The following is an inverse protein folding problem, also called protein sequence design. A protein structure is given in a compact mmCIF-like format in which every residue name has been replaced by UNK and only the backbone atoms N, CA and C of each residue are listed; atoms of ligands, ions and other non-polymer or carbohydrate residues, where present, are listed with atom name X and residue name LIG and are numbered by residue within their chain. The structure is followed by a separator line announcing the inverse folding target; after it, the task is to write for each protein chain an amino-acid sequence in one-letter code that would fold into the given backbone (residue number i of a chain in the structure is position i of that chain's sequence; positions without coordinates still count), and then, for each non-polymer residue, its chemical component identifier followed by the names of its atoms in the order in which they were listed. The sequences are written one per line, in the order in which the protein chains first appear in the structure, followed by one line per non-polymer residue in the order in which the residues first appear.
data_IF_817056448736
#
_entry.id   IF_817056448736
#
_cell.length_a   1.000
_cell.length_b   1.000
_cell.length_c   1.000
_cell.angle_alpha   90.00
_cell.angle_beta   90.00
_cell.angle_gamma   90.00
#
_symmetry.space_group_name_H-M   'P 1'
#
loop_
_entity.id
_entity.type
_entity.pdbx_description
1 polymer ?
#
# COMPACT_ATOMS: atom_id res chain seq x y z
N UNK A 1 -14.24 -29.88 -34.90
CA UNK A 1 -13.34 -29.36 -33.90
C UNK A 1 -12.54 -28.20 -33.96
N UNK A 2 -13.34 -27.26 -33.75
CA UNK A 2 -12.63 -25.31 -34.05
C UNK A 2 -12.04 -25.64 -32.55
N UNK A 3 -10.47 -25.53 -32.59
CA UNK A 3 -9.53 -24.81 -31.93
C UNK A 3 -9.75 -23.27 -31.63
N UNK A 4 -10.55 -23.25 -30.80
CA UNK A 4 -10.34 -21.56 -30.42
C UNK A 4 -8.89 -21.31 -29.21
N UNK A 5 -8.24 -20.51 -30.37
CA UNK A 5 -6.87 -20.12 -29.36
C UNK A 5 -7.32 -19.08 -28.64
N UNK A 6 -7.89 -19.38 -27.20
CA UNK A 6 -8.15 -18.85 -26.01
C UNK A 6 -6.69 -18.18 -25.50
N UNK A 7 -6.72 -16.76 -25.94
CA UNK A 7 -5.57 -16.02 -25.93
C UNK A 7 -5.38 -16.11 -24.03
N UNK A 8 -4.35 -16.45 -23.76
CA UNK A 8 -3.61 -16.01 -22.23
C UNK A 8 -3.64 -14.19 -22.00
N UNK A 9 -4.88 -14.37 -21.36
CA UNK A 9 -4.96 -13.25 -20.28
C UNK A 9 -3.41 -12.99 -19.36
N UNK A 10 -3.03 -11.87 -19.98
CA UNK A 10 -1.82 -11.42 -19.22
C UNK A 10 -1.62 -11.48 -18.17
N UNK A 11 -1.81 -11.78 -16.90
CA UNK A 11 -1.62 -11.37 -15.19
C UNK A 11 -1.07 -9.84 -15.76
N UNK A 12 -2.01 -9.03 -14.90
CA UNK A 12 -1.46 -7.79 -14.83
C UNK A 12 -0.67 -8.01 -13.25
N UNK A 13 0.39 -8.04 -13.61
CA UNK A 13 1.36 -8.26 -11.90
C UNK A 13 1.66 -7.12 -12.30
N UNK A 14 1.12 -6.69 -10.97
CA UNK A 14 1.48 -5.03 -10.46
C UNK A 14 1.95 -4.70 -8.96
N UNK A 15 1.27 -5.61 -8.16
CA UNK A 15 1.69 -6.10 -6.76
C UNK A 15 1.79 -7.42 -6.25
N UNK A 16 2.12 -8.42 -6.43
CA UNK A 16 2.46 -10.07 -6.22
C UNK A 16 3.46 -10.73 -6.68
N UNK A 17 4.33 -10.72 -5.99
CA UNK A 17 4.80 -11.63 -6.01
C UNK A 17 4.75 -12.95 -5.69
N UNK A 18 3.32 -13.30 -5.39
CA UNK A 18 2.54 -14.62 -5.28
C UNK A 18 2.63 -14.83 -6.59
N UNK A 19 2.30 -14.01 -7.52
CA UNK A 19 1.86 -14.43 -8.90
C UNK A 19 2.24 -15.98 -9.73
N UNK A 20 4.12 -15.80 -8.75
CA UNK A 20 4.20 -17.32 -9.59
C UNK A 20 4.53 -18.33 -8.68
N UNK A 21 3.49 -18.23 -7.34
CA UNK A 21 3.32 -19.45 -6.09
C UNK A 21 1.37 -19.55 -6.20
N UNK A 22 0.70 -19.02 -6.86
CA UNK A 22 -0.75 -19.35 -7.30
C UNK A 22 -1.02 -20.10 -7.70
N UNK A 23 -2.26 -20.94 -7.46
CA UNK A 23 -2.72 -22.13 -8.02
C UNK A 23 -3.99 -21.57 -8.87
N UNK A 24 -3.91 -22.04 -10.11
CA UNK A 24 -5.46 -21.33 -10.80
C UNK A 24 -6.14 -22.82 -11.40
N UNK A 25 -7.58 -22.88 -11.07
CA UNK A 25 -8.33 -24.05 -11.44
C UNK A 25 -8.96 -23.23 -12.86
N UNK A 26 -9.08 -23.74 -14.24
CA UNK A 26 -9.84 -23.34 -15.12
C UNK A 26 -10.82 -24.75 -15.35
N UNK A 27 -12.51 -24.05 -15.39
CA UNK A 27 -13.38 -24.99 -15.97
C UNK A 27 -13.23 -25.12 -17.28
N UNK A 28 -14.35 -26.16 -18.16
CA UNK A 28 -14.46 -26.09 -19.65
C UNK A 28 -14.41 -24.54 -20.00
N UNK A 29 -15.63 -23.90 -19.97
CA UNK A 29 -15.94 -23.00 -20.63
C UNK A 29 -14.91 -21.58 -20.53
N UNK A 30 -13.13 -22.03 -19.67
CA UNK A 30 -12.50 -21.29 -19.48
C UNK A 30 -12.23 -20.48 -18.29
N UNK A 31 -13.18 -20.19 -18.06
CA UNK A 31 -13.32 -19.29 -16.33
C UNK A 31 -12.34 -19.83 -15.28
N UNK A 32 -12.20 -19.02 -14.91
CA UNK A 32 -10.26 -19.34 -13.86
C UNK A 32 -10.90 -18.97 -12.67
N UNK A 33 -10.70 -19.49 -11.72
CA UNK A 33 -10.36 -19.12 -10.12
C UNK A 33 -9.24 -19.57 -9.79
N UNK A 34 -8.29 -18.36 -9.34
CA UNK A 34 -7.21 -17.98 -8.84
C UNK A 34 -6.75 -18.44 -7.31
N UNK A 35 -6.35 -19.19 -6.44
CA UNK A 35 -6.40 -18.88 -5.39
C UNK A 35 -4.60 -18.53 -5.36
N UNK A 36 -4.54 -17.56 -4.33
CA UNK A 36 -2.77 -17.16 -3.91
C UNK A 36 -3.13 -16.49 -2.45
N UNK A 37 -1.79 -17.05 -2.08
CA UNK A 37 -1.32 -15.52 -0.48
C UNK A 37 -0.31 -15.91 -0.13
N UNK A 38 -0.17 -16.22 1.51
CA UNK A 38 1.26 -16.26 1.56
C UNK A 38 0.97 -16.48 3.23
N UNK A 39 2.06 -17.82 4.02
CA UNK A 39 1.96 -17.81 5.38
C UNK A 39 3.16 -16.89 5.48
N UNK A 40 3.47 -16.20 6.53
CA UNK A 40 4.35 -15.80 7.33
C UNK A 40 4.51 -16.10 8.70
N UNK A 41 5.94 -16.27 8.83
CA UNK A 41 6.40 -16.22 10.86
C UNK A 41 7.37 -15.24 11.21
N UNK A 42 6.66 -14.22 11.57
CA UNK A 42 7.40 -13.06 12.12
C UNK A 42 8.18 -13.16 13.44
N UNK A 43 9.30 -12.86 13.74
CA UNK A 43 9.62 -12.31 15.03
C UNK A 43 9.92 -10.72 14.96
N UNK A 44 9.01 -10.00 15.86
CA UNK A 44 9.22 -9.15 15.65
C UNK A 44 9.69 -7.94 17.27
N UNK A 45 10.61 -7.74 17.86
CA UNK A 45 11.60 -6.91 18.56
C UNK A 45 11.29 -5.01 18.04
N UNK A 46 10.52 -4.50 19.28
CA UNK A 46 9.60 -3.29 18.75
C UNK A 46 10.54 -1.69 19.22
N UNK A 47 11.68 -2.25 19.95
CA UNK A 47 12.38 -1.66 20.91
C UNK A 47 11.76 -1.39 22.26
N UNK A 48 12.74 -0.74 23.65
CA UNK A 48 11.97 -0.04 24.41
C UNK A 48 11.62 -1.26 25.34
N UNK A 49 10.98 -1.36 25.90
CA UNK A 49 10.64 -2.51 26.95
C UNK A 49 10.10 -3.75 26.26
N UNK A 50 9.74 -4.21 25.10
CA UNK A 50 9.25 -4.92 23.94
C UNK A 50 10.15 -6.09 24.30
N UNK A 51 9.57 -7.13 24.87
CA UNK A 51 10.12 -8.55 25.10
C UNK A 51 10.58 -9.52 23.47
N UNK A 52 10.36 -8.82 22.68
CA UNK A 52 10.37 -9.33 21.24
C UNK A 52 8.81 -10.29 20.97
N UNK A 53 8.13 -10.88 20.21
CA UNK A 53 7.01 -11.47 19.75
C UNK A 53 7.40 -12.54 18.55
N UNK A 54 6.68 -13.51 18.79
CA UNK A 54 6.16 -14.47 17.35
C UNK A 54 5.10 -14.16 16.83
N UNK A 55 4.55 -13.44 16.34
CA UNK A 55 3.54 -13.33 15.06
C UNK A 55 3.29 -13.85 13.91
N UNK A 56 2.25 -13.29 13.64
CA UNK A 56 1.64 -14.45 11.82
C UNK A 56 2.04 -13.29 10.36
N UNK A 57 2.70 -12.38 11.14
CA UNK A 57 3.63 -10.78 9.92
C UNK A 57 1.92 -10.97 9.07
N UNK A 58 2.71 -10.75 7.69
CA UNK A 58 1.84 -10.57 6.73
C UNK A 58 0.67 -11.69 6.02
N UNK A 59 0.70 -12.58 6.85
CA UNK A 59 -0.20 -13.99 6.70
C UNK A 59 -1.19 -13.69 5.64
N UNK A 60 -1.73 -14.04 4.95
CA UNK A 60 -2.95 -13.66 4.05
C UNK A 60 -3.17 -14.98 3.17
N UNK A 61 -4.66 -14.73 2.35
CA UNK A 61 -5.08 -15.62 1.84
C UNK A 61 -6.32 -14.94 0.60
N UNK A 62 -6.21 -15.16 -0.58
CA UNK A 62 -6.75 -14.63 -1.52
C UNK A 62 -7.45 -15.33 -2.82
N UNK A 63 -8.64 -14.63 -3.54
CA UNK A 63 -9.43 -15.21 -4.66
C UNK A 63 -9.56 -14.27 -5.39
N UNK A 64 -9.23 -14.60 -7.25
CA UNK A 64 -9.60 -14.09 -7.81
C UNK A 64 -10.00 -14.76 -8.69
N UNK A 65 -11.41 -14.61 -9.36
CA UNK A 65 -12.58 -14.93 -10.55
C UNK A 65 -12.24 -14.30 -11.35
N UNK A 66 -12.19 -15.02 -12.62
CA UNK A 66 -11.89 -14.27 -13.96
C UNK A 66 -12.73 -14.98 -15.08
N UNK A 67 -13.99 -14.46 -15.69
CA UNK A 67 -14.53 -14.78 -16.82
C UNK A 67 -14.59 -14.43 -18.33
N UNK A 68 -14.50 -14.63 -19.69
CA UNK A 68 -14.63 -14.29 -20.58
C UNK A 68 -16.29 -13.70 -20.57
N UNK A 69 -16.10 -12.57 -20.91
CA UNK A 69 -17.82 -12.02 -21.83
C UNK A 69 -18.12 -11.34 -23.31
N UNK A 70 -19.05 -11.35 -23.78
CA UNK A 70 -19.32 -10.78 -25.27
C UNK A 70 -18.34 -9.37 -25.53
N UNK A 71 -18.14 -9.40 -26.59
CA UNK A 71 -17.47 -8.31 -27.48
C UNK A 71 -16.44 -7.69 -26.86
N UNK A 72 -15.46 -9.19 -26.35
CA UNK A 72 -13.96 -8.65 -25.55
C UNK A 72 -13.77 -8.39 -24.64
N UNK A 73 -15.26 -8.11 -24.02
CA UNK A 73 -15.20 -7.89 -22.16
C UNK A 73 -14.57 -9.15 -21.37
N UNK A 74 -14.20 -9.02 -20.17
CA UNK A 74 -13.71 -9.83 -19.39
C UNK A 74 -14.02 -9.31 -17.99
N UNK A 75 -14.94 -10.31 -17.60
CA UNK A 75 -15.61 -10.07 -15.65
C UNK A 75 -14.44 -10.59 -14.70
N UNK A 76 -14.20 -9.81 -13.76
CA UNK A 76 -13.50 -10.09 -12.90
C UNK A 76 -13.94 -10.15 -11.49
N UNK A 77 -13.48 -10.53 -10.46
CA UNK A 77 -13.78 -10.46 -8.88
C UNK A 77 -12.29 -10.92 -7.77
N UNK A 78 -12.28 -10.17 -7.13
CA UNK A 78 -11.04 -10.45 -6.09
C UNK A 78 -11.51 -10.49 -4.59
N UNK A 79 -11.15 -11.46 -3.57
CA UNK A 79 -11.49 -11.24 -2.55
C UNK A 79 -10.15 -11.31 -1.60
N UNK A 80 -9.87 -10.37 -0.86
CA UNK A 80 -8.54 -11.04 0.34
C UNK A 80 -8.41 -11.24 1.13
N UNK A 81 -8.19 -11.77 1.85
CA UNK A 81 -8.14 -11.67 4.37
C UNK A 81 -6.81 -11.69 4.51
N UNK A 82 -6.47 -11.30 5.39
CA UNK A 82 -5.50 -10.97 6.56
C UNK A 82 -5.94 -12.33 7.69
N UNK A 83 -4.72 -12.71 8.12
CA UNK A 83 -4.68 -13.42 9.57
C UNK A 83 -3.70 -13.01 10.55
N UNK A 84 -4.36 -12.88 11.61
CA UNK A 84 -3.55 -12.84 12.63
C UNK A 84 -3.42 -13.71 13.90
N UNK A 85 -2.71 -14.38 13.90
CA UNK A 85 -2.31 -15.65 15.36
C UNK A 85 -2.79 -15.07 16.11
N UNK A 86 -3.86 -15.46 16.67
CA UNK A 86 -4.49 -15.26 17.96
C UNK A 86 -5.27 -16.44 18.85
N UNK A 87 -6.22 -16.11 19.88
CA UNK A 87 -6.48 -17.17 20.96
C UNK A 87 -7.64 -17.23 20.31
N UNK A 88 -8.92 -16.27 20.01
CA UNK A 88 -10.09 -16.94 19.72
C UNK A 88 -10.73 -15.96 18.50
N UNK A 89 -11.39 -16.92 17.35
CA UNK A 89 -12.47 -16.21 16.83
C UNK A 89 -12.37 -15.61 15.84
N UNK A 90 -11.57 -14.08 16.50
CA UNK A 90 -11.63 -12.72 15.38
C UNK A 90 -10.64 -12.15 14.81
N UNK A 91 -9.79 -13.09 14.08
CA UNK A 91 -8.23 -12.98 13.94
C UNK A 91 -8.20 -13.24 12.01
N UNK A 92 -9.12 -13.15 11.33
CA UNK A 92 -9.22 -12.58 9.85
C UNK A 92 -10.05 -11.63 9.63
N UNK A 93 -9.33 -10.74 9.44
CA UNK A 93 -9.98 -9.28 8.80
C UNK A 93 -9.80 -9.27 6.94
N UNK A 94 -10.80 -8.75 6.46
CA UNK A 94 -11.00 -8.20 5.15
C UNK A 94 -9.65 -7.19 4.53
N UNK A 95 -9.07 -7.35 3.49
CA UNK A 95 -8.40 -6.44 2.86
C UNK A 95 -8.65 -6.00 1.79
N UNK A 96 -9.21 -7.14 0.71
CA UNK A 96 -9.93 -6.48 -0.34
C UNK A 96 -11.31 -7.11 -0.58
N UNK A 97 -12.04 -6.55 -1.19
CA UNK A 97 -13.30 -7.37 -1.89
C UNK A 97 -13.59 -6.00 -3.34
N UNK A 98 -13.49 -6.61 -4.35
CA UNK A 98 -13.94 -5.54 -5.11
C UNK A 98 -14.29 -6.66 -6.16
N UNK A 99 -15.14 -6.34 -7.42
CA UNK A 99 -15.65 -6.51 -8.70
C UNK A 99 -15.72 -6.17 -9.72
N UNK A 100 -15.77 -6.51 -11.42
CA UNK A 100 -15.54 -5.22 -12.46
C UNK A 100 -15.52 -5.67 -13.35
N UNK A 101 -15.52 -5.06 -14.57
CA UNK A 101 -14.67 -5.72 -15.96
C UNK A 101 -13.91 -4.87 -16.81
N UNK A 102 -13.21 -5.51 -17.65
CA UNK A 102 -11.99 -5.12 -18.03
C UNK A 102 -12.08 -5.64 -19.66
N UNK A 103 -11.85 -4.47 -20.12
CA UNK A 103 -12.07 -4.54 -22.27
C UNK A 103 -10.22 -3.91 -22.53
N UNK A 104 -9.87 -4.20 -23.22
CA UNK A 104 -8.46 -3.86 -24.02
C UNK A 104 -8.48 -2.34 -24.75
N UNK A 105 -9.43 -2.34 -25.28
CA UNK A 105 -9.55 -0.74 -25.89
C UNK A 105 -10.20 0.32 -24.35
N UNK A 106 -11.24 -0.07 -23.53
CA UNK A 106 -11.96 0.37 -23.14
C UNK A 106 -11.50 0.60 -21.53
N UNK A 107 -10.28 0.05 -21.41
CA UNK A 107 -10.30 0.01 -19.91
C UNK A 107 -10.95 -0.73 -18.97
N UNK A 108 -10.61 -0.76 -17.67
CA UNK A 108 -11.20 -1.23 -16.61
C UNK A 108 -11.73 -0.69 -15.44
N UNK A 109 -12.68 -1.15 -15.41
CA UNK A 109 -14.08 -0.25 -14.15
C UNK A 109 -13.80 -1.50 -13.00
N UNK A 110 -13.92 -1.04 -11.93
CA UNK A 110 -14.10 -1.63 -10.67
C UNK A 110 -14.87 -1.06 -9.55
N UNK A 111 -15.88 -2.01 -8.53
CA UNK A 111 -16.41 -1.69 -7.66
C UNK A 111 -16.03 -2.33 -6.51
N UNK A 112 -15.77 -1.63 -5.17
CA UNK A 112 -15.65 -2.70 -4.22
C UNK A 112 -15.78 -1.89 -2.86
N UNK A 113 -16.04 -2.69 -1.89
CA UNK A 113 -16.32 -2.29 -0.40
C UNK A 113 -14.90 -2.11 0.17
N UNK A 114 -13.30 -2.69 -0.32
CA UNK A 114 -12.00 -2.36 -0.12
C UNK A 114 -11.03 -2.51 -1.49
N UNK A 115 -10.48 -1.60 -2.26
CA UNK A 115 -9.38 -1.91 -3.59
C UNK A 115 -8.35 -1.07 -3.46
N UNK A 116 -7.17 -1.46 -3.69
CA UNK A 116 -6.03 -0.31 -3.92
C UNK A 116 -6.36 0.89 -5.39
N UNK A 117 -6.47 2.45 -4.37
CA UNK A 117 -6.24 3.18 -5.20
C UNK A 117 -5.64 3.47 -6.19
N UNK A 118 -5.61 4.20 -7.03
CA UNK A 118 -5.14 4.97 -7.79
C UNK A 118 -3.92 5.14 -7.80
N UNK A 119 -3.79 6.18 -6.10
CA UNK A 119 -2.50 7.05 -5.81
C UNK A 119 -1.64 5.94 -5.17
N UNK A 120 -1.90 4.31 -5.04
CA UNK A 120 -0.96 3.21 -4.95
C UNK A 120 -0.46 2.90 -6.25
N UNK A 121 -0.79 3.46 -7.27
CA UNK A 121 -0.30 3.34 -8.53
C UNK A 121 1.44 3.60 -8.45
N UNK A 122 1.39 4.52 -8.10
CA UNK A 122 2.62 5.23 -7.83
C UNK A 122 3.13 4.68 -6.08
N UNK A 123 2.15 4.72 -5.35
CA UNK A 123 3.00 4.63 -4.01
C UNK A 123 4.04 3.59 -3.79
N UNK A 124 2.94 2.37 -4.78
CA UNK A 124 4.25 1.09 -4.24
C UNK A 124 5.57 0.39 -4.61
N UNK A 125 6.06 1.84 -5.33
CA UNK A 125 7.40 2.40 -5.69
C UNK A 125 8.51 2.13 -4.60
N UNK A 126 7.69 1.96 -3.87
CA UNK A 126 9.03 2.22 -2.27
C UNK A 126 8.52 1.04 -1.10
N UNK A 127 6.87 1.01 -1.48
CA UNK A 127 6.27 -0.13 -0.90
C UNK A 127 6.83 -1.52 -0.76
N UNK A 128 8.07 -1.99 -0.72
CA UNK A 128 8.38 -3.46 -1.10
C UNK A 128 9.10 -3.80 0.33
N UNK A 129 9.53 -3.44 1.34
CA UNK A 129 9.76 -4.03 2.80
C UNK A 129 8.87 -5.14 3.23
N UNK A 130 9.59 -6.18 4.05
CA UNK A 130 8.78 -6.77 4.79
C UNK A 130 8.14 -6.62 6.19
N UNK A 131 8.60 -5.39 6.55
CA UNK A 131 7.78 -5.10 8.10
C UNK A 131 7.69 -3.33 8.25
N UNK A 132 8.70 -2.69 7.32
CA UNK A 132 9.22 -1.39 7.41
C UNK A 132 8.87 -0.80 5.79
N UNK A 133 8.32 -1.08 5.33
CA UNK A 133 7.64 -1.20 3.83
C UNK A 133 7.78 0.42 3.76
N UNK A 134 6.80 1.09 3.91
CA UNK A 134 5.95 2.83 3.37
C UNK A 134 5.82 3.69 4.75
N UNK A 135 6.56 4.62 4.67
CA UNK A 135 6.48 5.62 6.20
C UNK A 135 6.31 7.02 5.81
N UNK A 136 6.81 7.22 4.72
CA UNK A 136 7.55 8.50 4.33
C UNK A 136 6.71 9.17 2.93
N UNK A 137 6.21 8.13 2.22
CA UNK A 137 5.25 8.46 0.97
C UNK A 137 4.06 8.98 1.53
N UNK A 138 3.13 8.95 2.57
CA UNK A 138 1.96 9.97 3.01
C UNK A 138 0.52 8.41 2.46
N UNK A 139 0.96 7.38 2.07
CA UNK A 139 0.06 6.54 1.92
C UNK A 139 -0.62 5.67 2.89
N UNK A 140 0.16 5.56 4.00
CA UNK A 140 -0.39 5.15 4.81
C UNK A 140 -0.50 5.78 6.06
N UNK A 141 -1.41 7.20 6.00
CA UNK A 141 -1.60 8.26 6.90
C UNK A 141 -3.13 7.60 7.62
N UNK A 142 -3.22 8.40 8.99
CA UNK A 142 -4.90 8.36 9.54
C UNK A 142 -4.17 6.77 10.36
N UNK A 143 -5.78 6.56 11.40
CA UNK A 143 -5.41 5.72 12.35
C UNK A 143 -5.56 4.11 11.80
N UNK A 144 -6.12 4.50 10.51
CA UNK A 144 -6.49 3.01 9.42
C UNK A 144 -5.34 2.67 8.44
N UNK A 145 -4.40 3.18 8.66
CA UNK A 145 -3.23 3.63 7.47
C UNK A 145 -3.55 3.39 5.68
N UNK A 146 -4.05 4.94 5.51
CA UNK A 146 -4.58 5.46 4.50
C UNK A 146 -5.70 4.46 3.95
N UNK A 147 -6.71 3.31 4.66
CA UNK A 147 -7.96 3.25 3.68
C UNK A 147 -8.91 4.44 4.15
N UNK A 148 -9.58 4.63 5.20
CA UNK A 148 -10.13 6.12 5.03
C UNK A 148 -9.86 7.21 4.06
N UNK A 149 -8.36 7.61 4.15
CA UNK A 149 -8.04 8.67 3.06
C UNK A 149 -8.10 8.02 1.48
N UNK A 150 -7.57 6.75 1.68
CA UNK A 150 -8.13 6.12 0.19
C UNK A 150 -6.76 6.52 -0.49
N UNK A 151 -5.59 6.96 -0.29
CA UNK A 151 -3.97 6.69 -0.97
C UNK A 151 -3.65 5.43 -0.58
N UNK A 152 -3.97 4.63 0.19
CA UNK A 152 -3.54 3.00 0.33
C UNK A 152 -4.65 2.13 -0.17
N UNK A 153 -5.45 1.32 0.70
CA UNK A 153 -6.82 0.46 0.70
C UNK A 153 -7.99 1.14 0.25
N UNK A 154 -8.40 1.87 -0.55
CA UNK A 154 -9.88 2.74 -0.67
C UNK A 154 -10.80 2.01 -0.52
N UNK A 155 -11.32 1.97 0.75
CA UNK A 155 -12.35 1.99 0.71
C UNK A 155 -14.06 2.60 0.10
N UNK A 156 -15.14 1.90 0.17
CA UNK A 156 -16.30 2.21 -0.77
C UNK A 156 -15.69 2.64 -2.01
N UNK A 157 -15.18 2.36 -2.46
CA UNK A 157 -14.45 2.92 -3.75
C UNK A 157 -15.11 2.51 -5.30
N UNK A 158 -14.96 3.86 -6.29
CA UNK A 158 -14.76 2.66 -7.80
C UNK A 158 -13.50 3.22 -8.51
N UNK A 159 -13.15 2.65 -8.95
CA UNK A 159 -11.55 2.63 -10.01
C UNK A 159 -12.02 2.63 -11.21
N UNK A 160 -11.34 3.54 -12.15
CA UNK A 160 -10.81 3.17 -13.28
C UNK A 160 -9.81 3.33 -13.89
N UNK A 161 -9.38 2.52 -14.82
CA UNK A 161 -7.99 2.43 -15.06
C UNK A 161 -7.92 2.23 -16.94
N UNK A 162 -6.86 2.68 -17.69
CA UNK A 162 -6.69 2.44 -18.66
C UNK A 162 -5.40 3.02 -19.30
N UNK A 163 -4.88 2.74 -20.25
CA UNK A 163 -3.57 2.74 -20.94
C UNK A 163 -3.43 3.16 -22.68
N UNK A 164 -2.70 4.28 -22.79
CA UNK A 164 -2.48 4.94 -23.97
C UNK A 164 -0.80 4.10 -24.46
N UNK A 165 -1.13 2.85 -25.54
CA UNK A 165 -0.01 2.01 -25.33
C UNK A 165 0.43 1.19 -24.50
N UNK A 166 1.87 1.14 -24.79
CA UNK A 166 1.94 0.26 -23.89
C UNK A 166 3.33 1.15 -22.58
N UNK A 167 2.70 2.46 -23.02
CA UNK A 167 4.25 3.44 -22.28
C UNK A 167 3.18 4.40 -21.48
N UNK A 168 2.26 4.82 -21.44
CA UNK A 168 1.39 5.39 -20.47
C UNK A 168 -0.20 4.53 -19.95
N UNK A 169 0.26 5.06 -18.67
CA UNK A 169 -1.14 4.42 -18.12
C UNK A 169 -1.65 5.67 -17.33
N UNK A 170 -2.94 5.28 -16.80
CA UNK A 170 -3.21 6.30 -15.82
C UNK A 170 -4.57 5.60 -15.52
N UNK A 171 -5.48 6.72 -13.94
CA UNK A 171 -6.12 6.05 -13.55
C UNK A 171 -7.08 7.27 -12.53
N UNK A 172 -8.61 6.73 -12.15
CA UNK A 172 -8.95 7.53 -11.46
C UNK A 172 -9.98 6.51 -10.47
N UNK A 173 -9.90 7.14 -8.94
CA UNK A 173 -10.65 6.98 -8.05
C UNK A 173 -11.61 7.27 -7.32
N UNK A 174 -12.46 6.95 -6.80
CA UNK A 174 -13.84 7.32 -6.57
C UNK A 174 -14.29 6.93 -5.09
N UNK A 175 -14.01 7.97 -3.90
CA UNK A 175 -15.18 6.86 -2.60
C UNK A 175 -15.87 7.67 -2.03
N UNK A 176 -17.03 6.83 -1.73
CA UNK A 176 -18.46 7.14 -1.01
C UNK A 176 -17.59 8.24 0.19
N UNK A 177 -18.87 9.12 0.89
CA UNK A 177 -18.90 9.88 1.92
C UNK A 177 -18.59 8.66 3.52
N UNK A 178 -17.48 8.99 4.29
CA UNK A 178 -17.28 7.55 4.93
C UNK A 178 -17.38 8.56 6.43
N UNK A 179 -18.04 7.92 7.36
CA UNK A 179 -18.25 8.68 8.83
C UNK A 179 -17.38 8.22 9.92
N UNK A 180 -17.23 8.27 10.94
CA UNK A 180 -16.76 8.65 11.81
C UNK A 180 -15.26 7.67 11.80
N UNK A 181 -14.20 8.21 11.08
CA UNK A 181 -13.24 8.16 10.95
C UNK A 181 -12.40 8.76 11.64
N UNK A 182 -11.53 7.40 12.54
CA UNK A 182 -10.55 8.14 13.54
C UNK A 182 -9.25 8.54 12.60
N UNK A 183 -8.83 10.21 13.46
CA UNK A 183 -8.18 10.91 12.42
C UNK A 183 -6.88 10.31 12.95
N UNK A 184 -6.46 10.39 14.55
CA UNK A 184 -5.60 9.71 15.07
C UNK A 184 -5.58 9.24 16.13
N UNK A 185 -5.66 9.65 18.18
CA UNK A 185 -6.04 8.68 18.80
C UNK A 185 -7.23 9.42 19.66
N UNK A 186 -7.82 10.15 19.23
CA UNK A 186 -8.74 11.13 20.23
C UNK A 186 -10.08 11.65 19.27
N UNK A 187 -10.05 11.62 18.32
CA UNK A 187 -10.95 12.02 17.43
C UNK A 187 -11.26 11.49 16.06
N UNK A 188 -12.89 12.03 15.80
CA UNK A 188 -13.16 11.26 14.21
C UNK A 188 -13.87 12.74 13.65
N UNK A 189 -13.50 12.51 11.97
CA UNK A 189 -14.20 13.24 11.05
C UNK A 189 -14.97 12.33 9.99
N UNK A 190 -15.90 12.72 9.27
CA UNK A 190 -16.34 12.41 8.14
C UNK A 190 -15.45 13.14 6.42
N UNK A 191 -15.62 12.04 6.17
CA UNK A 191 -14.12 12.02 4.86
C UNK A 191 -15.44 12.14 3.84
N UNK A 192 -15.72 12.84 2.72
CA UNK A 192 -16.78 13.23 1.76
C UNK A 192 -15.80 13.23 0.48
N UNK A 193 -16.21 13.42 -0.24
CA UNK A 193 -15.80 13.45 -2.03
C UNK A 193 -14.43 12.56 -2.26
N UNK A 194 -14.01 11.60 -2.20
CA UNK A 194 -12.83 11.06 -1.98
C UNK A 194 -12.39 11.15 -3.70
N UNK A 195 -11.31 11.45 -3.63
CA UNK A 195 -11.04 11.25 -5.40
C UNK A 195 -9.57 11.87 -5.57
N UNK A 196 -9.18 10.46 -6.40
CA UNK A 196 -7.53 10.11 -6.77
C UNK A 196 -7.62 10.24 -8.34
N UNK A 197 -6.16 10.21 -8.78
CA UNK A 197 -5.77 10.21 -9.77
C UNK A 197 -4.50 9.76 -9.93
N UNK A 198 -3.91 9.24 -10.96
CA UNK A 198 -2.68 8.54 -11.11
C UNK A 198 -2.28 8.55 -12.63
N UNK A 199 -0.46 8.91 -13.35
CA UNK A 199 -0.45 8.23 -14.37
C UNK A 199 0.54 8.23 -13.90
N UNK A 200 1.24 7.31 -14.89
CA UNK A 200 2.48 6.52 -15.13
C UNK A 200 2.87 6.27 -16.52
N UNK A 201 4.23 6.46 -16.72
CA UNK A 201 5.17 6.68 -17.97
C UNK A 201 5.81 6.27 -17.85
N UNK A 202 6.57 4.87 -18.76
CA UNK A 202 7.14 4.50 -19.25
C UNK A 202 8.45 4.99 -20.75
N UNK A 203 9.06 6.10 -20.19
CA UNK A 203 10.02 7.02 -21.36
C UNK A 203 11.19 5.39 -22.03
N UNK A 204 11.21 4.75 -21.32
CA UNK A 204 12.70 3.36 -21.66
C UNK A 204 12.47 2.13 -21.41
N UNK A 205 12.98 1.04 -21.51
CA UNK A 205 13.06 0.04 -20.89
C UNK A 205 13.44 -0.32 -19.18
N UNK A 206 12.98 -0.61 -18.39
CA UNK A 206 13.25 -0.54 -17.01
C UNK A 206 13.23 0.57 -16.23
N UNK A 207 12.55 1.89 -16.81
CA UNK A 207 12.24 2.92 -15.77
C UNK A 207 10.70 2.97 -16.35
N UNK A 208 10.05 3.25 -14.79
CA UNK A 208 8.83 3.74 -14.80
C UNK A 208 8.76 5.18 -14.27
N UNK A 209 8.19 6.14 -14.60
CA UNK A 209 7.68 7.64 -13.90
C UNK A 209 6.03 7.43 -13.36
N UNK A 210 6.04 8.29 -12.24
CA UNK A 210 4.68 8.34 -12.39
C UNK A 210 4.44 9.34 -11.28
N UNK A 211 3.26 10.07 -11.23
CA UNK A 211 2.75 11.37 -10.37
C UNK A 211 1.17 10.54 -10.26
N UNK A 212 0.33 10.84 -8.82
CA UNK A 212 -0.28 10.06 -8.61
C UNK A 212 -1.02 11.93 -7.58
N UNK A 213 -2.39 11.94 -7.44
CA UNK A 213 -3.42 12.67 -6.61
C UNK A 213 -4.08 12.10 -5.60
N UNK A 214 -4.20 12.46 -4.55
CA UNK A 214 -5.79 12.19 -4.05
C UNK A 214 -6.47 13.01 -2.73
N UNK A 215 -7.60 13.46 -2.92
CA UNK A 215 -8.07 14.30 -1.71
C UNK A 215 -9.51 13.61 -1.27
N UNK A 216 -10.02 14.39 0.10
CA UNK A 216 -10.99 14.53 0.51
C UNK A 216 -11.45 15.34 0.99
N UNK A 217 -12.53 15.76 1.01
CA UNK A 217 -13.05 16.97 2.24
C UNK A 217 -13.48 16.83 2.93
N UNK A 218 -13.36 17.27 4.66
CA UNK A 218 -13.28 17.07 5.88
C UNK A 218 -14.24 17.56 6.23
N UNK A 219 -15.43 17.02 6.77
CA UNK A 219 -16.98 17.32 7.87
C UNK A 219 -17.13 16.45 8.87
N UNK A 220 -17.44 17.03 9.68
CA UNK A 220 -18.26 15.91 10.73
C UNK A 220 -16.84 16.11 11.79
N UNK A 221 -16.46 17.17 12.06
CA UNK A 221 -15.05 17.10 12.78
C UNK A 221 -15.45 17.35 14.49
N UNK A 222 -14.68 16.76 15.16
CA UNK A 222 -14.83 16.71 16.51
C UNK A 222 -13.92 18.03 16.77
N UNK A 223 -14.99 18.35 17.95
CA UNK A 223 -14.26 19.66 18.41
C UNK A 223 -12.94 19.98 19.18
N UNK A 224 -12.38 18.62 19.53
CA UNK A 224 -11.01 18.23 19.82
C UNK A 224 -9.33 18.43 18.83
N UNK A 225 -10.04 18.56 17.11
CA UNK A 225 -9.56 18.58 16.14
C UNK A 225 -9.17 19.53 16.23
N UNK A 226 -7.72 20.61 15.54
CA UNK A 226 -6.87 21.14 15.18
C UNK A 226 -6.32 21.26 14.31
N UNK A 227 -6.09 22.74 13.50
CA UNK A 227 -5.59 22.06 11.95
C UNK A 227 -6.21 22.28 10.57
N UNK A 228 -7.46 21.89 10.98
CA UNK A 228 -8.24 21.59 9.99
C UNK A 228 -9.85 22.05 10.04
N UNK A 229 -10.35 22.80 9.48
CA UNK A 229 -11.65 22.93 9.52
C UNK A 229 -13.18 22.47 8.73
N UNK A 230 -14.26 22.36 9.10
CA UNK A 230 -14.87 21.69 8.35
C UNK A 230 -15.28 22.21 7.12
N UNK A 231 -15.36 21.51 6.15
CA UNK A 231 -14.85 22.09 4.54
C UNK A 231 -13.92 22.18 3.74
N UNK A 232 -13.28 21.92 4.55
CA UNK A 232 -11.73 22.32 4.06
C UNK A 232 -11.04 20.62 3.74
N UNK A 233 -10.12 20.72 2.35
CA UNK A 233 -9.87 19.66 2.11
C UNK A 233 -8.33 18.63 2.74
N UNK A 234 -8.53 17.89 3.14
CA UNK A 234 -6.90 16.89 3.14
C UNK A 234 -6.88 16.43 1.34
N UNK A 235 -5.55 16.67 1.25
CA UNK A 235 -5.28 16.06 -0.41
C UNK A 235 -3.64 16.10 -0.68
N UNK A 236 -2.76 14.85 -1.29
CA UNK A 236 -1.56 14.72 -1.53
C UNK A 236 -1.39 14.79 -2.94
N UNK A 237 0.10 15.44 -3.53
CA UNK A 237 0.44 14.72 -4.62
C UNK A 237 1.57 13.76 -4.01
N UNK A 238 1.57 12.87 -4.93
CA UNK A 238 3.08 12.10 -4.84
C UNK A 238 3.62 12.24 -6.53
N UNK A 239 4.94 12.37 -6.54
CA UNK A 239 5.46 11.66 -7.64
C UNK A 239 6.55 10.45 -7.34
N UNK A 240 6.56 9.62 -8.25
CA UNK A 240 7.79 8.62 -8.05
C UNK A 240 8.56 8.12 -9.87
N UNK A 241 9.77 7.65 -9.03
CA UNK A 241 10.19 6.74 -10.26
C UNK A 241 10.45 5.79 -10.06
N UNK A 242 10.57 4.63 -10.70
CA UNK A 242 11.64 3.09 -10.27
C UNK A 242 11.82 2.72 -11.53
N UNK A 243 12.90 1.95 -11.38
CA UNK A 243 14.31 1.48 -12.63
C UNK A 243 14.14 -0.18 -11.78
N UNK A 244 13.95 -0.90 -13.05
CA UNK A 244 14.24 -2.32 -12.94
C UNK A 244 14.72 -2.97 -14.03
N UNK A 245 16.35 -3.65 -13.30
CA UNK A 245 16.77 -4.46 -14.35
C UNK A 245 17.77 -5.95 -13.79
N UNK A 246 17.53 -6.61 -14.53
CA UNK A 246 17.74 -7.86 -14.22
C UNK A 246 17.53 -8.37 -12.52
N UNK A 247 18.54 -8.72 -11.75
CA UNK A 247 18.42 -8.35 -10.31
C UNK A 247 18.32 -7.14 -9.72
N UNK A 248 18.32 -5.97 -10.18
CA UNK A 248 18.66 -5.09 -9.73
C UNK A 248 17.20 -3.98 -9.41
N UNK A 249 16.57 -3.79 -8.47
CA UNK A 249 15.66 -2.38 -8.50
C UNK A 249 15.79 -1.60 -7.45
N UNK A 250 15.59 -0.38 -8.21
CA UNK A 250 15.48 1.37 -6.95
C UNK A 250 14.07 1.85 -7.38
N UNK A 251 13.64 2.13 -6.51
CA UNK A 251 12.67 3.40 -6.50
C UNK A 251 12.54 4.31 -5.36
N UNK A 252 12.62 5.58 -6.10
CA UNK A 252 12.29 6.54 -5.06
C UNK A 252 10.42 7.34 -5.22
N UNK A 253 10.21 8.21 -4.39
CA UNK A 253 8.84 8.58 -3.85
C UNK A 253 9.29 9.97 -3.37
N UNK A 254 8.96 11.46 -3.68
CA UNK A 254 8.53 12.44 -3.50
C UNK A 254 6.88 12.95 -3.29
N UNK A 255 6.42 13.45 -1.96
CA UNK A 255 5.12 13.96 -1.60
C UNK A 255 5.28 15.27 -1.24
N UNK A 256 4.05 15.96 -1.26
CA UNK A 256 3.73 17.35 -0.90
C UNK A 256 2.38 17.42 -0.36
N UNK A 257 2.02 17.29 0.71
CA UNK A 257 0.56 16.93 1.37
C UNK A 257 0.06 18.17 2.32
N UNK A 258 -1.47 18.55 1.97
CA UNK A 258 -2.01 19.50 2.56
C UNK A 258 -3.04 19.26 4.19
N UNK A 259 -3.40 19.29 4.94
CA UNK A 259 -4.16 18.89 6.57
C UNK A 259 -4.05 16.83 5.69
N UNK A 260 -2.82 16.35 5.70
CA UNK A 260 -2.94 14.60 5.06
C UNK A 260 -2.48 13.92 6.07
N UNK A 261 -1.86 14.59 7.34
CA UNK A 261 -1.60 13.59 8.36
C UNK A 261 -1.72 14.41 9.39
N UNK A 262 -1.90 13.09 10.88
CA UNK A 262 -2.34 13.70 12.17
C UNK A 262 -1.70 12.65 13.28
N UNK A 263 -1.70 13.73 14.05
CA UNK A 263 -1.08 13.07 15.46
C UNK A 263 -1.59 13.62 16.72
N UNK A 264 -2.12 12.66 17.50
CA UNK A 264 -2.77 13.18 18.70
C UNK A 264 -1.41 13.82 19.98
N UNK A 265 -1.75 15.27 20.22
CA UNK A 265 -1.16 15.88 21.31
C UNK A 265 -1.46 16.06 22.48
N UNK A 266 -1.76 15.27 23.22
CA UNK A 266 -2.52 15.36 24.80
C UNK A 266 -3.92 14.67 24.25
N UNK A 267 -5.02 15.56 24.68
CA UNK A 267 -6.51 14.94 24.32
C UNK A 267 -7.20 15.98 22.81
N UNK A 268 -5.89 16.26 22.12
CA UNK A 268 -6.47 17.02 20.92
C UNK A 268 -5.70 16.01 19.73
N UNK A 269 -6.25 15.65 18.89
CA UNK A 269 -5.65 15.14 17.41
C UNK A 269 -5.56 16.56 16.23
N UNK A 270 -4.18 17.13 15.98
CA UNK A 270 -3.80 17.62 15.09
C UNK A 270 -3.46 17.29 13.57
N UNK A 271 -4.18 17.58 12.36
CA UNK A 271 -4.05 17.56 11.41
C UNK A 271 -2.70 19.09 10.59
N UNK A 272 -2.11 17.92 9.65
CA UNK A 272 -0.46 19.06 9.54
C UNK A 272 -0.56 18.71 8.41
N UNK A 273 0.40 20.01 7.63
CA UNK A 273 0.80 19.53 6.05
C UNK A 273 2.28 18.66 6.03
N UNK A 274 2.24 17.76 4.90
CA UNK A 274 3.24 17.20 4.86
C UNK A 274 4.18 17.47 3.80
N UNK A 275 5.67 17.25 3.76
CA UNK A 275 6.63 16.78 2.95
C UNK A 275 7.48 15.79 3.35
N UNK A 276 7.42 14.78 2.20
CA UNK A 276 8.06 13.37 2.54
C UNK A 276 8.45 12.55 1.23
N UNK A 277 9.09 11.84 1.32
CA UNK A 277 9.54 10.97 0.27
C UNK A 277 10.45 9.77 0.78
N UNK A 278 10.81 8.63 -0.20
CA UNK A 278 10.90 7.44 -0.10
C UNK A 278 12.17 7.18 -0.81
N UNK A 279 13.15 6.06 -0.68
CA UNK A 279 13.56 5.18 -1.61
C UNK A 279 14.00 3.91 -0.80
N UNK A 280 13.59 2.78 -2.19
CA UNK A 280 13.68 1.51 -1.85
C UNK A 280 14.73 0.90 -3.20
N UNK A 281 15.75 0.31 -2.86
CA UNK A 281 16.49 -0.90 -3.58
C UNK A 281 16.61 -1.92 -2.90
N UNK A 282 16.83 -2.75 -4.08
CA UNK A 282 17.95 -4.68 -3.77
C UNK A 282 18.51 -4.55 -4.72
N UNK A 283 19.04 -5.75 -4.75
CA UNK A 283 19.77 -6.68 -5.27
C UNK A 283 19.76 -8.02 -5.15
N UNK A 284 18.58 -8.55 -6.32
CA UNK A 284 18.64 -10.25 -6.04
C UNK A 284 19.88 -10.46 -6.59
N UNK A 285 21.02 -11.29 -6.21
CA UNK A 285 22.04 -12.38 -6.51
C UNK A 285 21.08 -13.80 -7.00
N UNK A 286 22.33 -13.90 -7.99
CA UNK A 286 21.86 -15.89 -8.63
C UNK A 286 21.84 -16.95 -7.57
N UNK A 287 22.87 -16.63 -6.35
CA UNK A 287 22.87 -17.36 -5.38
C UNK A 287 21.42 -17.44 -4.27
N UNK A 288 20.52 -16.62 -4.91
CA UNK A 288 19.13 -16.20 -3.71
C UNK A 288 19.34 -15.25 -2.54
N UNK A 289 20.75 -14.74 -2.31
CA UNK A 289 20.56 -13.58 -1.59
C UNK A 289 20.16 -12.36 -1.83
N UNK A 290 19.11 -11.41 -1.35
CA UNK A 290 19.10 -10.14 -1.47
C UNK A 290 18.95 -9.49 -0.42
N UNK A 291 20.66 -8.26 -0.49
CA UNK A 291 19.84 -7.25 0.06
C UNK A 291 19.14 -6.40 -0.36
N UNK A 292 18.78 -5.67 0.62
CA UNK A 292 17.45 -4.57 0.42
C UNK A 292 18.06 -3.17 1.35
N UNK A 293 18.11 -1.75 1.00
CA UNK A 293 17.70 -0.75 2.31
C UNK A 293 16.66 0.04 1.57
N UNK A 294 15.81 0.50 2.68
CA UNK A 294 14.97 1.43 2.57
C UNK A 294 15.13 2.50 3.58
N UNK A 295 14.49 3.88 3.10
CA UNK A 295 14.73 4.79 3.63
C UNK A 295 13.45 5.77 3.84
N UNK A 296 12.48 5.99 4.85
CA UNK A 296 11.33 7.01 4.47
C UNK A 296 12.07 8.02 5.20
N UNK A 297 11.67 9.78 4.78
CA UNK A 297 11.54 10.77 5.40
C UNK A 297 9.82 11.93 5.04
N UNK A 298 9.66 11.67 6.44
CA UNK A 298 8.39 12.97 6.23
C UNK A 298 8.21 14.18 7.21
N UNK A 299 8.39 15.16 7.13
CA UNK A 299 7.84 16.04 8.20
C UNK A 299 6.89 16.92 8.44
N UNK A 300 6.68 17.47 9.47
CA UNK A 300 5.79 18.71 9.11
C UNK A 300 6.33 19.70 8.47
N UNK A 301 5.46 20.15 7.46
CA UNK A 301 5.87 21.42 6.56
C UNK A 301 5.53 22.69 7.14
N UNK A 302 4.73 23.05 8.19
CA UNK A 302 4.60 23.88 8.61
C UNK A 302 4.67 24.53 9.96
N UNK A 303 5.13 23.21 10.42
CA UNK A 303 5.92 23.18 12.12
C UNK A 303 4.31 23.15 12.87
N UNK A 304 3.08 22.92 12.15
CA UNK A 304 1.90 23.04 13.34
C UNK A 304 2.26 22.20 14.57
N UNK A 305 3.24 21.00 14.39
CA UNK A 305 3.08 20.20 15.73
C UNK A 305 4.25 20.74 16.23
N UNK A 306 4.89 21.04 15.98
CA UNK A 306 6.28 21.71 16.90
C UNK A 306 7.65 21.04 17.07
N UNK A 307 7.66 20.28 15.49
CA UNK A 307 8.89 19.48 15.30
C UNK A 307 8.56 18.22 15.11
N UNK A 308 7.34 17.53 14.63
CA UNK A 308 7.56 16.35 14.23
C UNK A 308 8.14 16.09 12.71
N UNK A 309 9.04 15.12 12.93
CA UNK A 309 10.19 14.22 11.54
C UNK A 309 10.06 12.95 11.97
N UNK A 310 9.50 12.16 11.13
CA UNK A 310 9.82 10.96 10.59
C UNK A 310 11.26 10.62 9.77
N UNK A 311 11.96 10.08 10.25
CA UNK A 311 13.28 9.73 9.71
C UNK A 311 14.44 8.58 9.76
N UNK A 312 13.78 7.31 9.00
CA UNK A 312 13.94 5.89 9.53
C UNK A 312 14.48 5.27 7.87
N UNK A 313 15.99 4.51 8.70
CA UNK A 313 16.91 4.29 8.01
C UNK A 313 17.01 2.56 8.06
N UNK A 314 16.73 1.48 7.29
CA UNK A 314 15.99 0.12 7.68
C UNK A 314 16.62 -0.41 6.31
N UNK A 315 18.44 -0.74 6.27
CA UNK A 315 18.77 -1.88 6.35
C UNK A 315 17.84 -3.27 6.29
N UNK A 316 17.81 -3.98 4.64
CA UNK A 316 17.46 -5.76 4.90
C UNK A 316 18.15 -6.80 4.31
N UNK A 317 18.27 -7.99 4.78
CA UNK A 317 18.67 -9.25 3.90
C UNK A 317 17.50 -10.33 3.92
N UNK A 318 17.33 -10.74 2.50
CA UNK A 318 16.15 -11.92 2.48
C UNK A 318 17.92 -13.09 1.44
N UNK A 319 17.48 -14.02 1.69
CA UNK A 319 17.64 -15.18 1.59
C UNK A 319 16.62 -16.25 0.70
N UNK A 320 16.71 -15.98 -0.77
CA UNK A 320 15.45 -17.09 -1.46
C UNK A 320 16.37 -18.24 -1.69
N UNK A 321 15.64 -19.73 -1.29
CA UNK A 321 15.82 -20.62 -1.45
C UNK A 321 14.74 -21.14 -2.94
N UNK A 322 13.82 -20.54 -3.24
CA UNK A 322 13.57 -20.18 -4.41
C UNK A 322 12.66 -18.74 -4.37
N UNK A 323 13.17 -18.10 -5.44
CA UNK A 323 13.09 -16.70 -5.77
C UNK A 323 11.57 -16.43 -5.51
N UNK A 324 11.59 -15.44 -4.90
CA UNK A 324 10.27 -14.97 -4.12
C UNK A 324 8.91 -15.64 -3.85
N UNK A 325 9.12 -17.02 -3.92
CA UNK A 325 8.24 -18.42 -3.53
C UNK A 325 8.54 -18.76 -2.04
N UNK A 326 9.64 -18.71 -1.50
CA UNK A 326 9.88 -19.78 -0.09
C UNK A 326 11.40 -18.85 0.43
N UNK A 327 11.22 -18.03 1.37
CA UNK A 327 12.48 -17.22 1.78
C UNK A 327 12.56 -16.81 3.33
N UNK A 328 13.72 -17.32 3.74
CA UNK A 328 13.77 -15.80 5.12
C UNK A 328 14.60 -14.61 4.55
N UNK A 329 13.93 -14.23 5.92
CA UNK A 329 14.51 -12.37 5.77
C UNK A 329 14.59 -12.03 7.42
N UNK A 330 15.41 -11.18 7.17
CA UNK A 330 15.30 -9.89 8.69
C UNK A 330 15.68 -8.33 7.86
N UNK A 331 15.12 -7.46 8.85
CA UNK A 331 15.03 -5.93 8.85
C UNK A 331 15.44 -5.13 9.91
N UNK A 332 16.49 -4.39 9.92
CA UNK A 332 16.42 -3.54 11.19
C UNK A 332 16.43 -2.17 10.85
N UNK A 333 15.46 -1.05 11.56
CA UNK A 333 15.03 -0.08 11.11
C UNK A 333 15.95 0.49 12.66
N UNK A 334 16.59 1.99 11.97
CA UNK A 334 17.14 3.06 12.38
C UNK A 334 16.28 3.70 12.70
N UNK A 335 15.46 4.49 13.75
CA UNK A 335 14.83 5.28 13.80
C UNK A 335 15.65 6.51 14.28
N UNK A 336 15.80 7.59 13.39
CA UNK A 336 16.68 8.69 13.78
C UNK A 336 16.13 9.84 13.48
N UNK A 337 14.57 9.99 13.95
CA UNK A 337 13.46 11.10 13.84
C UNK A 337 13.19 11.42 15.14
N UNK A 338 12.02 12.53 14.78
CA UNK A 338 10.89 12.42 15.98
C UNK A 338 9.31 12.25 15.98
N UNK A 339 8.92 11.19 16.13
CA UNK A 339 7.70 10.84 15.78
C UNK A 339 7.06 10.16 16.25
N UNK A 340 7.51 10.50 17.88
CA UNK A 340 6.78 10.12 19.28
C UNK A 340 6.68 11.30 20.03
N UNK A 341 5.40 11.63 20.33
CA UNK A 341 4.92 12.80 21.21
C UNK A 341 4.96 12.02 22.58
N UNK A 342 5.45 13.15 23.80
CA UNK A 342 6.28 12.51 25.28
C UNK A 342 5.50 12.88 26.11
N UNK A 343 4.40 13.86 25.78
CA UNK A 343 3.46 14.53 26.53
C UNK A 343 3.53 15.50 26.71
N UNK A 344 4.70 16.27 25.77
CA UNK A 344 5.02 17.66 25.88
C UNK A 344 6.06 18.05 24.92
N UNK A 345 7.03 17.13 23.48
CA UNK A 345 7.54 17.12 22.69
C UNK A 345 7.55 15.95 22.00
N UNK A 346 8.35 16.03 20.35
CA UNK A 346 8.29 14.55 19.73
C UNK A 346 9.73 14.44 20.29
N UNK A 347 9.74 12.97 20.29
CA UNK A 347 11.16 12.26 21.02
C UNK A 347 11.53 11.30 19.59
N UNK A 348 12.44 10.88 20.07
CA UNK A 348 13.04 9.68 18.78
C UNK A 348 11.70 8.10 19.25
N UNK A 349 11.84 7.21 18.23
CA UNK A 349 11.26 6.04 18.90
C UNK A 349 12.35 5.25 19.14
N UNK A 350 12.88 4.08 19.71
CA UNK A 350 13.23 2.98 19.94
C UNK A 350 13.58 2.19 18.33
N UNK A 351 14.89 1.90 18.13
CA UNK A 351 14.86 1.04 16.79
C UNK A 351 14.24 -0.32 17.07
N UNK A 352 13.67 -0.78 15.57
CA UNK A 352 13.38 -2.08 15.97
C UNK A 352 14.03 -3.29 14.69
N UNK A 353 13.59 -4.26 15.15
CA UNK A 353 14.28 -5.31 14.76
C UNK A 353 13.31 -6.76 14.13
N UNK A 354 13.59 -7.22 12.71
CA UNK A 354 12.09 -8.08 12.45
C UNK A 354 12.88 -9.08 11.64
N UNK A 355 12.60 -10.42 11.91
CA UNK A 355 13.47 -11.34 11.08
C UNK A 355 12.02 -12.48 10.63
N UNK A 356 11.75 -13.05 9.58
CA UNK A 356 10.82 -14.33 9.19
C UNK A 356 11.36 -15.06 8.25
N UNK A 357 9.94 -15.82 7.75
CA UNK A 357 9.90 -16.63 6.93
C UNK A 357 8.90 -16.73 6.36
N UNK A 358 9.13 -16.72 5.06
CA UNK A 358 7.70 -16.09 4.27
C UNK A 358 7.55 -17.48 3.00
N UNK A 359 6.41 -17.99 2.90
CA UNK A 359 5.98 -18.90 2.08
C UNK A 359 4.91 -18.40 1.08
N UNK A 360 4.80 -18.21 -0.57
CA UNK A 360 3.82 -17.80 -1.04
C UNK A 360 3.43 -19.11 -2.02
N UNK A 361 2.27 -19.24 -1.66
CA UNK A 361 1.50 -20.22 -2.78
C UNK A 361 0.29 -19.42 -3.63
#
# INVERSE_FOLDING_TARGET
MKKSTLSAVILAALTSSSAFAAHTFVNDAGDSLTIDGRFDLRYQDRGGDDNGEWNSGSSRFGLKGQMGLDNGWTGFGHAEWGYNSGANGDNIYDRLLYAGVDHEKYGKIAAGTKQWSTFYDVAWYTDLGRVFGTRGSGVYNLADWGIASGAGRAENSITYRNSINEKVSYGFTYQTTREDIALASNATASLKNGMGASITYKPVDGITLGAAYHQNEVADLDASVVGVENGDNMRIMLLGANYSNGGFYAGATFHVGENWEAVSQGGTDLMFDTLGGEIYTYYHFDNGLRPTLNYNYMEDRGDETQGYERNLLIPGLEYHFQKNKFLVWTEYQFDLGKDQYDGSKFENRDDQFAAGIRYYF
#
